data_IF_362058276962
#
_entry.id   IF_362058276962
#
_cell.length_a   1.000
_cell.length_b   1.000
_cell.length_c   1.000
_cell.angle_alpha   90.00
_cell.angle_beta   90.00
_cell.angle_gamma   90.00
#
_symmetry.space_group_name_H-M   'P 1'
#
loop_
_entity.id
_entity.type
_entity.pdbx_description
1 polymer ?
#
# COMPACT_ATOMS: atom_id res chain seq x y z
N UNK A 1 -14.81 -11.74 21.63
CA UNK A 1 -13.92 -11.83 20.92
C UNK A 1 -14.11 -11.69 19.42
N UNK A 2 -13.52 -11.08 19.02
CA UNK A 2 -13.81 -10.35 17.59
C UNK A 2 -14.01 -11.57 16.73
N UNK A 3 -14.86 -11.11 15.66
CA UNK A 3 -15.42 -11.95 14.58
C UNK A 3 -13.94 -12.50 13.40
N UNK A 4 -13.86 -13.27 12.53
CA UNK A 4 -13.20 -13.57 11.90
C UNK A 4 -13.38 -12.83 10.74
N UNK A 5 -14.22 -12.03 10.53
CA UNK A 5 -14.06 -10.58 9.58
C UNK A 5 -12.89 -9.67 9.87
N UNK A 6 -13.90 -9.38 11.53
CA UNK A 6 -12.87 -8.25 12.52
C UNK A 6 -11.90 -8.87 12.34
N UNK A 7 -10.89 -10.10 12.69
CA UNK A 7 -9.57 -10.07 12.68
C UNK A 7 -9.08 -10.33 11.43
N UNK A 8 -9.54 -10.34 9.85
CA UNK A 8 -9.06 -10.43 8.97
C UNK A 8 -8.35 -9.27 8.35
N UNK A 9 -9.55 -7.95 8.59
CA UNK A 9 -9.79 -6.29 8.49
C UNK A 9 -8.60 -6.16 9.21
N UNK A 10 -8.73 -6.07 10.24
CA UNK A 10 -7.47 -5.43 10.98
C UNK A 10 -5.69 -6.24 10.84
N UNK A 11 -6.06 -7.42 10.74
CA UNK A 11 -4.56 -7.93 10.36
C UNK A 11 -3.97 -7.67 9.22
N UNK A 12 -5.17 -7.40 7.83
CA UNK A 12 -5.05 -6.79 7.02
C UNK A 12 -4.28 -5.19 6.46
N UNK A 13 -5.48 -4.52 7.55
CA UNK A 13 -4.83 -3.04 7.77
C UNK A 13 -3.36 -3.00 8.51
N UNK A 14 -3.28 -3.83 9.26
CA UNK A 14 -1.92 -3.85 9.93
C UNK A 14 -0.74 -3.70 9.22
N UNK A 15 -0.90 -4.81 8.35
CA UNK A 15 -0.17 -5.61 6.99
C UNK A 15 0.34 -4.24 6.30
N UNK A 16 -1.17 -3.41 5.84
CA UNK A 16 -1.20 -2.48 4.71
C UNK A 16 0.01 -0.99 5.50
N UNK A 17 -0.43 -0.84 6.35
CA UNK A 17 0.26 0.15 7.19
C UNK A 17 2.05 0.10 7.64
N UNK A 18 2.18 -1.66 8.07
CA UNK A 18 3.35 -1.99 7.38
C UNK A 18 4.48 -1.71 6.55
N UNK A 19 3.70 -1.42 5.62
CA UNK A 19 4.15 -1.55 4.01
C UNK A 19 4.86 -0.07 3.54
N UNK A 20 3.34 0.91 3.51
CA UNK A 20 3.35 2.44 3.79
C UNK A 20 2.32 2.77 4.98
N UNK A 21 3.43 3.29 6.42
CA UNK A 21 2.93 3.48 7.40
C UNK A 21 2.22 4.75 7.17
N UNK A 22 0.86 5.09 8.15
CA UNK A 22 0.40 6.90 8.14
C UNK A 22 -0.03 6.76 9.75
N UNK A 23 -0.31 8.28 9.80
CA UNK A 23 -1.14 8.68 11.20
C UNK A 23 -1.91 7.28 11.84
N UNK A 24 -2.76 7.21 13.22
CA UNK A 24 -3.71 7.08 13.64
C UNK A 24 -5.03 7.62 13.33
N UNK A 25 -5.90 6.64 13.08
CA UNK A 25 -6.99 7.29 13.47
C UNK A 25 -7.89 7.80 14.75
N UNK A 26 -6.95 7.41 15.38
CA UNK A 26 -7.76 7.29 16.75
C UNK A 26 -6.49 6.96 18.16
N UNK A 27 -6.58 7.28 19.33
CA UNK A 27 -5.26 6.57 20.27
C UNK A 27 -5.29 5.17 20.44
N UNK A 28 -6.48 4.96 20.54
CA UNK A 28 -6.53 2.90 20.70
C UNK A 28 -6.94 2.58 19.25
N UNK A 29 -6.39 3.18 18.11
CA UNK A 29 -5.90 2.37 16.80
C UNK A 29 -4.92 1.54 17.38
N UNK A 30 -5.07 -0.15 16.73
CA UNK A 30 -3.90 -0.78 17.26
C UNK A 30 -3.45 -1.49 15.53
N UNK A 31 -4.07 -1.38 14.54
CA UNK A 31 -3.99 -1.30 13.21
C UNK A 31 -2.87 -0.73 12.20
N UNK A 32 -2.98 0.63 12.47
CA UNK A 32 -2.47 1.42 11.96
C UNK A 32 -1.06 2.01 13.36
N UNK A 33 0.02 1.95 13.20
CA UNK A 33 1.03 2.22 14.00
C UNK A 33 1.44 3.10 14.48
N UNK A 34 0.66 4.42 13.62
CA UNK A 34 0.94 5.68 13.76
C UNK A 34 2.91 6.56 13.34
N UNK A 35 3.38 5.37 13.10
CA UNK A 35 4.80 6.26 12.82
C UNK A 35 5.23 7.05 11.67
N UNK A 36 4.46 7.10 11.24
CA UNK A 36 5.04 8.01 10.05
C UNK A 36 3.72 9.31 9.94
N UNK A 37 4.20 10.46 10.10
CA UNK A 37 3.11 11.65 9.57
C UNK A 37 2.50 11.38 8.54
N UNK A 38 1.38 11.98 8.49
CA UNK A 38 0.22 11.59 7.15
C UNK A 38 -0.73 10.21 6.91
N UNK A 39 -1.04 10.69 5.80
CA UNK A 39 -2.19 9.07 5.15
C UNK A 39 -1.02 9.00 5.08
N UNK A 40 -1.76 7.16 5.09
CA UNK A 40 -0.18 5.94 4.81
C UNK A 40 -1.36 5.13 3.65
N UNK A 41 -0.82 3.56 3.44
CA UNK A 41 -1.90 2.91 2.61
C UNK A 41 -3.00 2.71 2.83
N UNK A 42 -3.46 2.19 4.51
CA UNK A 42 -5.06 2.13 5.15
C UNK A 42 -5.53 3.06 4.25
N UNK A 43 -5.50 4.81 4.78
CA UNK A 43 -6.42 5.58 4.49
C UNK A 43 -6.05 5.63 2.79
N UNK A 44 -5.45 5.59 2.34
CA UNK A 44 -5.41 5.92 0.28
C UNK A 44 -6.52 4.39 -0.04
N UNK A 45 -6.91 3.07 1.05
CA UNK A 45 -8.10 2.47 0.27
C UNK A 45 -7.29 1.29 0.09
N UNK A 46 -6.14 1.02 0.81
CA UNK A 46 -5.48 -0.60 0.38
C UNK A 46 -6.42 -1.52 0.70
N UNK A 47 -7.46 -1.67 1.41
CA UNK A 47 -8.63 -2.74 1.91
C UNK A 47 -9.53 -2.90 0.96
N UNK A 48 -9.86 -1.57 0.09
CA UNK A 48 -10.95 -1.31 -1.14
C UNK A 48 -9.80 -1.90 -2.14
N UNK A 49 -8.74 -1.75 -2.58
CA UNK A 49 -8.03 -1.88 -3.78
C UNK A 49 -8.01 -3.89 -3.24
N UNK A 50 -7.78 -4.24 -1.95
CA UNK A 50 -7.20 -5.65 -1.69
C UNK A 50 -8.71 -6.53 -2.14
N UNK A 51 -9.66 -6.43 -1.57
CA UNK A 51 -11.29 -6.38 -2.24
C UNK A 51 -11.88 -6.54 -3.59
N UNK A 52 -11.20 -5.81 -4.37
CA UNK A 52 -11.58 -5.43 -5.57
C UNK A 52 -10.94 -6.62 -6.39
N UNK A 53 -12.37 -6.97 -7.03
CA UNK A 53 -12.43 -8.55 -7.96
C UNK A 53 -11.19 -8.67 -9.01
N UNK A 54 -10.86 -7.40 -9.50
CA UNK A 54 -9.80 -6.97 -10.96
C UNK A 54 -8.97 -7.46 -10.20
N UNK A 55 -8.19 -7.57 -8.54
CA UNK A 55 -6.95 -7.89 -8.16
C UNK A 55 -6.63 -9.14 -8.58
N UNK A 56 -7.86 -10.35 -8.47
CA UNK A 56 -7.88 -11.66 -8.53
C UNK A 56 -6.89 -12.55 -7.32
N UNK A 57 -6.96 -11.26 -6.18
CA UNK A 57 -6.43 -12.43 -5.01
C UNK A 57 -7.36 -12.21 -3.76
N UNK A 58 -8.64 -11.74 -3.84
CA UNK A 58 -9.87 -12.00 -2.95
C UNK A 58 -10.35 -12.89 -2.41
N UNK A 59 -10.30 -14.25 -2.81
CA UNK A 59 -10.35 -15.58 -2.76
C UNK A 59 -9.01 -16.19 -1.49
N UNK A 60 -7.91 -15.47 -1.46
CA UNK A 60 -6.66 -15.70 -1.00
C UNK A 60 -6.67 -14.83 0.47
N UNK A 61 -7.16 -13.95 0.55
CA UNK A 61 -7.07 -13.18 1.57
C UNK A 61 -7.25 -13.43 3.27
N UNK A 62 -8.57 -14.14 3.36
CA UNK A 62 -8.70 -15.28 4.17
C UNK A 62 -7.53 -15.84 4.86
N UNK A 63 -7.11 -16.52 3.97
CA UNK A 63 -5.73 -17.23 3.95
C UNK A 63 -4.25 -16.69 4.83
N UNK A 64 -4.62 -15.59 3.82
CA UNK A 64 -2.74 -15.02 3.99
C UNK A 64 -3.41 -14.19 5.62
N UNK A 65 -4.11 -13.52 5.59
CA UNK A 65 -4.95 -12.97 7.23
C UNK A 65 -4.22 -14.09 8.00
N UNK A 66 -5.03 -15.18 8.03
CA UNK A 66 -4.64 -16.29 9.19
C UNK A 66 -3.05 -16.87 9.05
N UNK A 67 -2.05 -16.96 7.83
CA UNK A 67 -0.99 -17.25 8.18
C UNK A 67 -0.22 -16.50 8.23
N UNK A 68 -0.80 -14.52 8.12
CA UNK A 68 0.33 -13.50 8.99
C UNK A 68 0.42 -13.59 10.48
N UNK A 69 -1.05 -14.28 11.03
CA UNK A 69 -1.30 -13.97 12.35
C UNK A 69 -0.90 -15.40 12.99
N UNK A 70 -0.46 -16.47 12.19
CA UNK A 70 0.23 -17.59 12.76
C UNK A 70 2.03 -17.58 12.57
N UNK A 71 2.35 -16.62 11.78
CA UNK A 71 3.38 -16.34 11.88
C UNK A 71 4.02 -15.28 12.78
N UNK A 72 3.27 -14.52 12.66
CA UNK A 72 3.29 -13.54 14.35
C UNK A 72 3.83 -14.06 15.60
N UNK A 73 2.60 -15.29 15.78
CA UNK A 73 2.80 -15.89 17.35
C UNK A 73 4.53 -16.79 17.05
N UNK A 74 4.45 -17.06 16.01
CA UNK A 74 5.90 -17.83 16.10
C UNK A 74 7.05 -17.05 15.93
N UNK A 75 7.13 -15.48 15.42
CA UNK A 75 8.32 -14.99 15.43
C UNK A 75 8.56 -14.56 16.77
N UNK A 76 7.07 -14.28 17.86
CA UNK A 76 6.89 -13.56 19.25
C UNK A 76 7.47 -14.53 19.84
N UNK A 77 7.34 -15.58 19.69
CA UNK A 77 7.58 -16.62 20.54
C UNK A 77 9.39 -16.70 20.34
N UNK A 78 9.34 -17.01 19.03
CA UNK A 78 11.13 -16.65 18.84
C UNK A 78 12.32 -15.51 19.38
N UNK A 79 11.09 -14.63 19.71
CA UNK A 79 12.38 -12.82 20.29
C UNK A 79 11.78 -13.18 21.55
N UNK A 80 10.91 -13.78 22.11
CA UNK A 80 10.41 -14.04 23.51
C UNK A 80 9.69 -12.76 23.72
N UNK A 81 8.99 -12.10 22.87
CA UNK A 81 7.64 -11.09 23.21
C UNK A 81 6.39 -11.61 23.36
N UNK A 82 5.76 -11.47 24.56
CA UNK A 82 4.14 -11.01 24.83
C UNK A 82 3.38 -10.58 23.73
N UNK A 83 2.24 -11.03 23.69
CA UNK A 83 1.68 -10.47 22.65
C UNK A 83 -0.32 -10.39 23.75
N UNK A 84 -0.31 -9.29 23.36
CA UNK A 84 -1.79 -8.88 23.90
C UNK A 84 -3.05 -9.89 23.20
N UNK A 85 -3.52 -10.58 23.93
CA UNK A 85 -4.28 -11.87 23.65
C UNK A 85 -5.82 -10.80 23.12
N UNK A 86 -5.72 -10.30 23.44
CA UNK A 86 -7.31 -9.39 22.93
C UNK A 86 -6.99 -8.58 21.76
N UNK A 87 -6.26 -8.69 21.12
CA UNK A 87 -5.44 -7.96 19.36
C UNK A 87 -5.07 -9.73 18.83
N UNK A 88 -5.60 -9.44 17.60
CA UNK A 88 -5.00 -10.67 16.39
C UNK A 88 -3.61 -10.63 16.57
N UNK A 89 -2.57 -11.77 16.17
CA UNK A 89 -1.11 -11.81 16.95
C UNK A 89 -0.53 -10.85 15.86
N UNK A 90 -0.44 -10.33 15.14
CA UNK A 90 -0.28 -9.74 14.03
C UNK A 90 -0.24 -8.14 14.58
N UNK A 91 -1.57 -8.09 14.65
CA UNK A 91 -1.52 -6.64 15.02
C UNK A 91 -1.14 -6.12 16.64
N UNK A 92 -0.99 -7.11 17.44
CA UNK A 92 -0.18 -7.22 18.82
C UNK A 92 1.19 -6.50 18.72
N UNK A 93 1.96 -6.76 17.71
CA UNK A 93 3.19 -6.38 17.27
C UNK A 93 3.25 -4.84 17.66
N UNK A 94 4.50 -4.31 17.77
CA UNK A 94 4.90 -3.38 17.68
C UNK A 94 5.52 -3.04 16.30
N UNK A 95 5.58 -1.81 15.82
CA UNK A 95 5.89 -1.74 14.20
C UNK A 95 6.81 -2.41 13.46
N UNK A 96 8.12 -2.01 14.77
CA UNK A 96 9.65 -2.81 14.58
C UNK A 96 9.70 -4.20 14.09
N UNK A 97 8.91 -4.67 15.24
CA UNK A 97 8.47 -6.59 14.96
C UNK A 97 7.73 -6.53 13.62
N UNK A 98 6.83 -5.77 13.65
CA UNK A 98 6.00 -6.03 12.32
C UNK A 98 6.81 -5.81 10.96
N UNK A 99 7.66 -5.27 10.58
CA UNK A 99 8.51 -4.57 9.72
C UNK A 99 9.77 -5.99 9.56
N UNK A 100 10.29 -6.22 10.54
CA UNK A 100 10.68 -7.20 11.02
C UNK A 100 10.56 -8.71 9.98
N UNK A 101 9.30 -8.88 10.90
CA UNK A 101 8.62 -10.34 10.29
C UNK A 101 8.32 -10.21 8.56
N UNK A 102 7.69 -9.25 8.33
CA UNK A 102 7.64 -8.61 6.70
C UNK A 102 8.82 -8.89 5.76
N UNK A 103 9.64 -8.28 6.27
CA UNK A 103 10.77 -8.48 6.12
C UNK A 103 11.70 -10.26 5.51
N UNK A 104 11.61 -10.89 6.55
CA UNK A 104 11.46 -12.43 6.48
C UNK A 104 10.55 -13.00 5.67
N UNK A 105 9.16 -12.74 5.60
CA UNK A 105 8.34 -13.11 4.74
C UNK A 105 8.41 -13.29 3.20
N UNK A 106 9.01 -11.72 3.18
CA UNK A 106 9.14 -11.53 1.88
C UNK A 106 10.83 -11.70 0.96
N UNK A 107 11.43 -12.31 1.42
CA UNK A 107 12.93 -13.02 1.65
C UNK A 107 12.69 -13.66 0.29
N UNK A 108 13.95 -13.70 -0.62
CA UNK A 108 14.00 -14.86 -1.62
C UNK A 108 14.79 -16.25 -0.93
N UNK A 109 13.67 -16.90 -1.34
CA UNK A 109 13.80 -19.07 -0.56
C UNK A 109 12.62 -19.02 0.19
N UNK A 110 11.63 -18.03 0.85
CA UNK A 110 10.56 -18.15 1.30
C UNK A 110 9.27 -19.11 0.91
N UNK A 111 8.72 -19.76 1.04
CA UNK A 111 7.74 -20.98 0.65
C UNK A 111 6.58 -20.17 0.07
N UNK A 112 6.11 -19.29 0.92
CA UNK A 112 4.92 -18.47 0.67
C UNK A 112 5.65 -16.95 0.14
N UNK A 113 6.68 -16.29 -0.40
CA UNK A 113 7.27 -15.37 -0.76
C UNK A 113 5.95 -14.17 -1.44
N UNK A 114 5.32 -14.91 -2.50
CA UNK A 114 4.97 -14.67 -3.84
C UNK A 114 3.97 -14.24 -2.83
N UNK A 115 2.92 -14.68 -2.29
CA UNK A 115 1.85 -14.38 -1.43
C UNK A 115 1.78 -13.05 -0.92
N UNK A 116 3.29 -12.44 0.10
CA UNK A 116 3.61 -11.91 0.77
C UNK A 116 4.08 -10.43 -0.47
N UNK A 117 4.82 -10.76 -0.96
CA UNK A 117 4.44 -9.43 -1.86
C UNK A 117 3.82 -9.15 -3.01
N UNK A 118 2.62 -10.13 -3.12
CA UNK A 118 1.50 -9.06 -3.97
C UNK A 118 0.86 -8.68 -3.06
N UNK A 119 0.71 -8.78 -1.62
CA UNK A 119 0.17 -8.19 -0.88
C UNK A 119 0.44 -6.54 -0.45
N UNK A 120 1.91 -6.90 -0.85
CA UNK A 120 3.10 -5.36 -0.37
C UNK A 120 2.82 -4.99 -1.71
N UNK A 121 2.58 -5.47 -3.07
CA UNK A 121 2.63 -4.63 -4.24
C UNK A 121 1.47 -3.75 -4.01
N UNK A 122 -0.29 -4.50 -3.76
CA UNK A 122 -1.39 -3.84 -3.58
C UNK A 122 -1.33 -2.32 -2.58
N UNK A 123 -0.67 -3.27 -1.24
CA UNK A 123 -0.75 -1.80 -0.63
C UNK A 123 0.04 -0.61 -1.08
N UNK A 124 1.28 -0.91 -1.88
CA UNK A 124 1.89 0.18 -2.24
C UNK A 124 0.59 1.22 -3.61
N UNK A 125 0.49 0.23 -4.37
CA UNK A 125 -0.64 0.62 -5.31
C UNK A 125 -2.02 1.33 -4.85
N UNK A 126 -2.19 1.33 -3.98
CA UNK A 126 -3.31 1.64 -2.75
C UNK A 126 -2.43 3.26 -3.29
N UNK A 127 -1.83 3.25 -2.48
CA UNK A 127 -1.23 4.61 -2.42
C UNK A 127 -0.90 5.39 -3.42
N UNK A 128 0.40 4.46 -4.25
CA UNK A 128 0.77 5.42 -5.61
C UNK A 128 0.06 5.54 -7.02
N UNK A 129 -1.20 4.84 -6.92
CA UNK A 129 -1.87 4.53 -8.31
C UNK A 129 -3.40 4.79 -7.71
N UNK A 130 -3.89 3.87 -7.56
CA UNK A 130 -5.45 3.82 -6.93
C UNK A 130 -6.12 3.02 -8.30
N UNK A 131 -5.38 2.05 -8.62
CA UNK A 131 -5.80 1.88 -9.73
C UNK A 131 -7.11 1.23 -9.49
N UNK A 132 -8.28 0.69 -8.62
CA UNK A 132 -9.89 0.71 -8.19
C UNK A 132 -10.56 2.09 -8.47
N UNK A 133 -9.75 2.91 -9.04
CA UNK A 133 -10.56 4.36 -8.80
C UNK A 133 -10.32 5.12 -9.59
N UNK A 134 -11.00 5.93 -10.59
CA UNK A 134 -11.13 6.89 -11.40
C UNK A 134 -9.94 7.87 -11.19
N UNK A 135 -9.02 7.95 -11.58
CA UNK A 135 -8.19 9.30 -11.37
C UNK A 135 -8.55 10.37 -10.72
N UNK A 136 -9.98 10.69 -11.82
CA UNK A 136 -10.26 12.25 -11.42
C UNK A 136 -11.07 12.36 -10.25
N UNK A 137 -11.50 11.14 -9.98
CA UNK A 137 -12.44 11.37 -8.63
C UNK A 137 -11.46 10.99 -7.21
N UNK A 138 -10.30 10.06 -7.50
CA UNK A 138 -9.18 10.36 -6.68
C UNK A 138 -9.22 11.35 -6.02
N UNK A 139 -8.53 12.00 -6.84
CA UNK A 139 -8.05 13.76 -6.96
C UNK A 139 -9.21 14.40 -6.26
N UNK A 140 -10.61 14.73 -6.70
CA UNK A 140 -11.00 15.56 -6.42
C UNK A 140 -11.63 14.92 -4.99
N UNK A 141 -11.70 13.68 -4.60
CA UNK A 141 -11.63 12.75 -2.84
C UNK A 141 -10.19 13.41 -2.01
N UNK A 142 -9.52 13.80 -2.64
CA UNK A 142 -7.94 14.44 -1.83
C UNK A 142 -7.31 12.97 -1.26
N UNK A 143 -7.14 12.16 -2.55
CA UNK A 143 -6.43 11.38 -2.11
C UNK A 143 -4.76 11.27 -2.23
N UNK A 144 -4.43 10.85 -0.87
CA UNK A 144 -3.25 11.07 0.10
C UNK A 144 -2.13 10.82 -0.98
N UNK A 145 -1.68 9.55 -1.62
CA UNK A 145 -0.45 9.07 -2.26
C UNK A 145 -0.48 10.35 -3.46
N UNK A 146 -1.68 9.79 -4.07
CA UNK A 146 -1.67 10.85 -5.64
C UNK A 146 -1.20 12.18 -5.70
N UNK A 147 -1.98 12.76 -4.66
CA UNK A 147 -1.62 14.28 -4.47
C UNK A 147 -0.23 14.16 -3.76
N UNK A 148 0.40 13.13 -2.82
CA UNK A 148 2.40 13.19 -2.19
C UNK A 148 3.10 13.21 -3.66
N UNK A 149 2.54 12.46 -4.58
CA UNK A 149 3.13 12.12 -5.66
C UNK A 149 2.68 13.42 -6.92
N UNK A 150 2.32 14.59 -6.83
CA UNK A 150 2.23 15.60 -7.21
C UNK A 150 1.16 15.51 -8.25
N UNK A 151 0.51 14.77 -8.37
CA UNK A 151 -1.29 14.38 -9.39
C UNK A 151 -2.03 15.65 -9.37
N UNK A 152 -2.33 16.36 -10.32
CA UNK A 152 -2.97 17.49 -10.25
C UNK A 152 -4.75 17.01 -10.91
N UNK A 153 -5.89 18.03 -10.16
CA UNK A 153 -6.85 17.89 -11.34
C UNK A 153 -6.50 18.13 -12.64
N UNK A 154 -7.58 17.57 -13.97
CA UNK A 154 -7.33 18.53 -15.03
C UNK A 154 -7.44 20.00 -15.14
N UNK A 155 -7.08 20.80 -15.85
CA UNK A 155 -6.83 22.30 -16.54
C UNK A 155 -8.66 22.28 -16.41
N UNK A 156 -9.31 23.62 -16.15
CA UNK A 156 -10.62 24.59 -16.83
C UNK A 156 -11.41 23.53 -17.88
N UNK A 157 -10.26 23.19 -19.11
CA UNK A 157 -11.16 22.57 -20.40
C UNK A 157 -10.95 21.14 -20.00
N UNK A 158 -10.59 20.57 -18.69
CA UNK A 158 -10.67 19.05 -19.08
C UNK A 158 -9.25 18.59 -19.22
N UNK A 159 -8.52 18.67 -19.60
CA UNK A 159 -7.19 18.16 -20.33
C UNK A 159 -6.28 18.07 -19.24
N UNK A 160 -5.52 17.39 -19.08
CA UNK A 160 -4.51 16.86 -18.11
C UNK A 160 -3.01 17.45 -18.74
N UNK A 161 -2.47 18.21 -18.10
CA UNK A 161 -1.27 19.00 -18.23
C UNK A 161 -0.43 19.17 -17.39
N UNK A 162 1.21 18.80 -17.76
CA UNK A 162 2.01 18.24 -16.74
C UNK A 162 2.83 19.99 -17.14
N UNK A 163 2.72 21.12 -16.83
CA UNK A 163 3.51 22.27 -16.94
C UNK A 163 4.46 22.54 -17.08
N UNK A 164 5.36 21.02 -16.24
CA UNK A 164 7.26 21.09 -16.22
C UNK A 164 6.77 19.71 -16.91
N UNK A 165 7.11 19.74 -17.76
CA UNK A 165 7.17 18.46 -18.69
C UNK A 165 8.73 18.12 -19.05
N UNK A 166 9.46 18.43 -18.23
CA UNK A 166 11.34 18.36 -19.01
C UNK A 166 12.05 17.91 -18.04
N UNK A 167 13.13 17.82 -18.17
CA UNK A 167 14.14 17.24 -17.08
C UNK A 167 15.02 17.94 -17.00
N UNK A 168 14.37 19.39 -17.79
CA UNK A 168 15.16 20.98 -17.63
C UNK A 168 17.08 20.71 -17.96
N UNK A 169 16.49 19.35 -18.56
CA UNK A 169 17.83 19.54 -19.80
C UNK A 169 17.52 18.70 -20.92
N UNK A 170 18.42 18.99 -22.23
CA UNK A 170 18.50 18.14 -23.02
C UNK A 170 19.03 16.69 -22.93
N UNK A 171 18.25 16.15 -23.60
CA UNK A 171 18.67 14.43 -23.38
C UNK A 171 18.88 13.64 -24.53
N UNK A 172 18.74 14.26 -25.74
CA UNK A 172 19.20 13.59 -27.45
C UNK A 172 19.04 15.11 -28.27
N UNK A 173 19.64 15.03 -29.35
CA UNK A 173 19.73 15.71 -30.50
C UNK A 173 18.41 15.44 -31.24
N UNK A 174 17.89 16.58 -31.75
CA UNK A 174 16.60 15.68 -32.72
C UNK A 174 17.23 15.14 -34.17
N UNK A 175 16.50 13.93 -34.33
CA UNK A 175 16.99 13.32 -35.46
C UNK A 175 16.81 14.10 -36.92
N UNK A 176 17.55 14.46 -37.95
CA UNK A 176 17.17 15.19 -39.10
C UNK A 176 16.03 15.19 -39.43
N UNK A 177 15.41 13.48 -39.61
CA UNK A 177 14.37 13.24 -40.13
C UNK A 177 12.56 13.59 -39.04
N UNK A 178 13.42 14.51 -38.25
CA UNK A 178 12.15 14.98 -37.18
C UNK A 178 11.11 16.06 -37.69
N UNK A 179 9.60 15.85 -37.78
CA UNK A 179 9.12 16.97 -38.02
C UNK A 179 9.04 17.99 -36.82
N UNK A 180 8.83 19.47 -37.30
CA UNK A 180 8.75 20.28 -36.17
C UNK A 180 7.41 20.02 -34.88
N UNK A 181 6.90 19.38 -35.55
CA UNK A 181 6.37 19.12 -34.29
C UNK A 181 6.60 17.82 -33.07
N UNK A 182 7.99 17.40 -33.79
CA UNK A 182 8.82 16.33 -32.74
C UNK A 182 8.36 14.81 -33.10
N UNK A 183 7.70 14.58 -34.26
CA UNK A 183 6.90 13.06 -34.74
C UNK A 183 7.98 12.73 -36.05
N UNK A 184 8.48 11.43 -35.96
CA UNK A 184 9.64 11.00 -36.98
C UNK A 184 8.61 10.84 -38.76
N UNK A 185 9.33 11.50 -39.29
CA UNK A 185 9.17 12.07 -40.67
C UNK A 185 9.30 10.67 -41.77
#
# INVERSE_FOLDING_TARGET
>A
MASEEEVQVLTLEAYADTIVPGEKRSPDDHAVAGVSPGAGAVEAGALELLNYDATGITAGLPYLAQSLNDHAKTYAGEVELELDSDLPPFVALPYEHRRALVTRLTKPGHPEKEGWVSLALFCNMAYDTAPHRHTAEALAAGHPGLLALGYRLPDADGLWRFPKFSYGRKLAEPHPDTTPSGSPA
#
